data_IF_403867064424
#
_entry.id   IF_403867064424
#
_cell.length_a   1.000
_cell.length_b   1.000
_cell.length_c   1.000
_cell.angle_alpha   90.00
_cell.angle_beta   90.00
_cell.angle_gamma   90.00
#
_symmetry.space_group_name_H-M   'P 1'
#
loop_
_entity.id
_entity.type
_entity.pdbx_description
1 polymer ?
#
# COMPACT_ATOMS: atom_id res chain seq x y z
N UNK A 1 -49.73 -16.68 13.91
CA UNK A 1 -49.52 -15.66 12.52
C UNK A 1 -48.62 -15.15 12.37
N UNK A 2 -47.80 -15.68 11.09
CA UNK A 2 -46.30 -15.49 10.62
C UNK A 2 -46.32 -14.54 9.42
N UNK A 3 -45.52 -13.23 10.17
CA UNK A 3 -44.70 -12.62 8.93
C UNK A 3 -43.38 -13.00 8.51
N UNK A 4 -42.96 -13.24 7.45
CA UNK A 4 -41.46 -13.09 7.18
C UNK A 4 -41.63 -11.99 6.25
N UNK A 5 -40.59 -11.03 6.31
CA UNK A 5 -40.02 -10.30 5.25
C UNK A 5 -39.17 -10.53 4.00
N UNK A 6 -39.57 -10.05 2.90
CA UNK A 6 -39.31 -10.58 1.78
C UNK A 6 -38.24 -9.25 1.39
N UNK A 7 -37.17 -10.07 1.48
CA UNK A 7 -35.87 -9.42 1.03
C UNK A 7 -35.66 -9.07 -0.35
N UNK A 8 -35.86 -7.89 -1.20
CA UNK A 8 -35.74 -7.63 -2.43
C UNK A 8 -34.41 -7.21 -2.73
N UNK A 9 -33.41 -8.39 -3.43
CA UNK A 9 -32.23 -7.93 -4.14
C UNK A 9 -33.09 -6.98 -5.11
N UNK A 10 -31.87 -5.75 -5.46
CA UNK A 10 -31.70 -4.97 -6.51
C UNK A 10 -30.24 -4.54 -6.70
N UNK A 11 -30.15 -5.51 -8.05
CA UNK A 11 -28.50 -5.38 -8.29
C UNK A 11 -28.60 -3.58 -8.76
N UNK A 12 -27.14 -3.23 -8.69
CA UNK A 12 -26.52 -1.87 -8.69
C UNK A 12 -25.29 -2.45 -9.29
N UNK A 13 -25.24 -2.51 -11.06
CA UNK A 13 -23.83 -2.16 -12.10
C UNK A 13 -23.57 -1.27 -11.41
N UNK A 14 -22.23 -0.88 -12.18
CA UNK A 14 -20.90 0.20 -11.50
C UNK A 14 -21.43 1.53 -12.97
N UNK A 15 -21.52 2.48 -12.69
CA UNK A 15 -21.68 3.22 -13.81
C UNK A 15 -20.14 3.87 -13.56
N UNK A 16 -19.24 4.00 -14.62
CA UNK A 16 -17.76 4.56 -14.59
C UNK A 16 -17.90 6.02 -14.74
N UNK A 17 -17.36 6.59 -13.71
CA UNK A 17 -16.57 8.18 -14.13
C UNK A 17 -15.94 8.19 -13.75
N UNK A 18 -15.07 8.60 -14.70
CA UNK A 18 -13.76 9.20 -15.17
C UNK A 18 -13.38 10.07 -14.18
N UNK A 19 -12.72 10.18 -13.42
CA UNK A 19 -11.97 10.81 -12.43
C UNK A 19 -10.75 11.43 -12.64
N UNK A 20 -9.85 12.03 -13.59
CA UNK A 20 -9.08 12.46 -13.74
C UNK A 20 -8.55 13.13 -12.87
N UNK A 21 -7.54 11.83 -11.61
CA UNK A 21 -7.13 12.70 -10.14
C UNK A 21 -5.25 12.75 -10.78
N UNK A 22 -4.81 13.72 -10.47
CA UNK A 22 -3.49 14.03 -10.41
C UNK A 22 -3.20 13.22 -9.27
N UNK A 23 -2.70 12.32 -9.23
CA UNK A 23 -1.76 11.85 -7.85
C UNK A 23 -0.54 12.13 -7.76
N UNK A 24 0.24 12.57 -6.32
CA UNK A 24 1.21 13.23 -6.18
C UNK A 24 2.35 11.56 -6.47
N UNK A 25 3.70 12.19 -7.20
CA UNK A 25 4.77 11.31 -7.23
C UNK A 25 5.08 10.76 -5.99
N UNK A 26 4.82 9.77 -5.79
CA UNK A 26 5.76 8.81 -4.91
C UNK A 26 6.70 8.33 -5.36
N UNK A 27 7.89 8.53 -5.52
CA UNK A 27 9.03 7.80 -6.02
C UNK A 27 9.04 6.32 -5.83
N UNK A 28 8.45 5.41 -6.43
CA UNK A 28 8.65 3.91 -6.77
C UNK A 28 10.38 4.11 -7.16
N UNK A 29 10.85 3.35 -6.01
CA UNK A 29 11.99 2.71 -6.58
C UNK A 29 12.36 1.45 -7.06
N UNK A 30 12.05 1.76 -8.52
CA UNK A 30 12.34 -0.14 -9.10
C UNK A 30 13.62 -0.09 -9.15
N UNK A 31 13.68 -1.55 -8.77
CA UNK A 31 15.11 -2.01 -9.26
C UNK A 31 14.98 -2.27 -10.26
N UNK A 32 16.08 -1.61 -10.75
CA UNK A 32 16.19 -1.97 -11.90
C UNK A 32 17.52 -3.39 -12.18
N UNK A 33 16.73 -4.48 -12.62
CA UNK A 33 17.22 -4.80 -13.28
C UNK A 33 18.19 -5.07 -14.53
N UNK A 34 19.91 -5.00 -14.18
CA UNK A 34 20.52 -4.90 -15.22
C UNK A 34 20.77 -5.95 -16.06
N UNK A 35 19.98 -6.06 -17.14
CA UNK A 35 20.04 -6.48 -18.29
C UNK A 35 21.82 -6.68 -18.76
N UNK A 36 22.42 -7.94 -18.41
CA UNK A 36 23.53 -8.12 -18.53
C UNK A 36 23.49 -8.22 -20.67
N UNK A 37 24.25 -7.42 -20.81
CA UNK A 37 24.28 -6.71 -22.79
C UNK A 37 25.50 -7.59 -23.03
N UNK A 38 25.25 -8.92 -23.07
CA UNK A 38 26.65 -9.65 -23.96
C UNK A 38 26.87 -9.16 -25.21
N UNK A 39 27.54 -8.46 -25.70
CA UNK A 39 27.46 -8.14 -27.10
C UNK A 39 28.22 -9.70 -27.76
N UNK A 40 27.68 -9.69 -28.98
CA UNK A 40 28.06 -11.10 -29.82
C UNK A 40 29.10 -10.74 -30.65
N UNK A 41 30.42 -11.27 -30.48
CA UNK A 41 31.48 -10.84 -31.89
C UNK A 41 30.48 -11.36 -33.65
N UNK A 42 30.49 -10.27 -34.06
CA UNK A 42 29.99 -10.62 -35.67
C UNK A 42 31.08 -11.60 -36.27
N UNK A 43 31.15 -12.78 -36.59
CA UNK A 43 31.63 -13.49 -37.89
C UNK A 43 30.83 -14.39 -38.63
N UNK A 44 31.21 -14.55 -40.03
CA UNK A 44 30.41 -14.42 -41.83
C UNK A 44 31.14 -16.14 -41.64
N UNK A 45 30.01 -16.59 -42.16
CA UNK A 45 29.73 -18.03 -42.57
C UNK A 45 29.01 -18.71 -43.56
N UNK A 46 28.56 -18.98 -44.34
CA UNK A 46 27.71 -19.29 -45.53
C UNK A 46 27.65 -20.82 -45.51
N UNK A 47 25.97 -20.89 -45.63
CA UNK A 47 25.34 -22.42 -46.36
C UNK A 47 24.03 -22.83 -45.73
N UNK A 48 23.20 -22.94 -47.10
CA UNK A 48 22.25 -23.23 -47.32
C UNK A 48 20.94 -23.90 -46.64
N UNK A 49 19.69 -23.97 -46.83
CA UNK A 49 18.87 -24.92 -46.89
C UNK A 49 17.30 -24.52 -46.28
N UNK A 50 16.45 -24.60 -47.38
CA UNK A 50 14.92 -24.31 -47.52
C UNK A 50 14.09 -24.74 -46.07
N UNK A 51 13.00 -23.78 -46.09
CA UNK A 51 11.35 -24.43 -46.15
C UNK A 51 11.13 -24.38 -44.77
N UNK A 52 9.94 -23.62 -44.94
CA UNK A 52 8.83 -23.76 -44.19
C UNK A 52 8.38 -23.70 -42.33
N UNK A 53 7.40 -22.88 -42.39
CA UNK A 53 6.38 -23.07 -41.10
C UNK A 53 6.72 -21.80 -39.93
N UNK A 54 5.82 -21.73 -39.44
CA UNK A 54 5.32 -21.29 -38.24
C UNK A 54 5.38 -22.06 -37.20
N UNK A 55 6.81 -22.44 -36.75
CA UNK A 55 6.31 -23.39 -35.66
C UNK A 55 6.37 -22.75 -34.42
N UNK A 56 5.31 -22.79 -33.65
CA UNK A 56 5.36 -22.50 -31.75
C UNK A 56 6.66 -22.51 -31.18
N UNK A 57 6.22 -21.60 -30.18
CA UNK A 57 7.03 -21.46 -29.34
C UNK A 57 7.54 -22.55 -28.33
N UNK A 58 7.90 -23.73 -28.64
CA UNK A 58 7.64 -24.72 -27.63
C UNK A 58 9.08 -24.51 -27.51
N UNK A 59 9.88 -23.96 -26.65
CA UNK A 59 11.02 -23.85 -26.21
C UNK A 59 11.43 -24.77 -25.05
N UNK A 60 11.48 -25.99 -25.09
CA UNK A 60 11.49 -26.89 -24.11
C UNK A 60 12.25 -26.07 -23.24
N UNK A 61 11.83 -25.14 -21.74
CA UNK A 61 12.58 -24.92 -20.77
C UNK A 61 12.85 -26.00 -20.03
N UNK A 62 14.63 -26.59 -20.15
CA UNK A 62 14.88 -27.23 -19.39
C UNK A 62 14.79 -27.32 -18.49
N UNK A 63 14.01 -27.03 -17.53
CA UNK A 63 13.90 -27.02 -15.98
C UNK A 63 14.71 -27.93 -14.90
N UNK A 64 16.11 -27.56 -15.00
CA UNK A 64 17.03 -28.30 -14.43
C UNK A 64 17.44 -27.47 -12.83
N UNK A 65 17.35 -28.54 -12.08
CA UNK A 65 18.16 -28.25 -10.83
C UNK A 65 19.50 -27.84 -10.75
N UNK A 66 20.02 -27.82 -12.01
CA UNK A 66 21.55 -26.96 -11.88
C UNK A 66 21.30 -25.70 -12.75
N UNK A 67 20.07 -25.16 -12.92
CA UNK A 67 20.16 -24.04 -13.27
C UNK A 67 20.94 -23.07 -12.48
N UNK A 68 21.82 -21.52 -12.58
CA UNK A 68 22.06 -20.63 -11.37
C UNK A 68 21.34 -20.59 -10.28
N UNK A 69 19.79 -20.49 -10.65
CA UNK A 69 18.92 -20.10 -9.52
C UNK A 69 19.16 -21.09 -8.07
N UNK A 70 18.75 -22.57 -9.04
CA UNK A 70 18.92 -23.48 -7.79
C UNK A 70 20.29 -23.73 -7.41
N UNK A 71 21.25 -23.85 -8.15
CA UNK A 71 22.94 -24.05 -7.83
C UNK A 71 23.04 -22.69 -6.80
N UNK A 72 22.81 -21.94 -6.30
CA UNK A 72 22.80 -21.01 -5.61
C UNK A 72 22.41 -20.77 -4.34
N UNK A 73 21.02 -21.75 -4.55
CA UNK A 73 20.00 -21.76 -3.66
C UNK A 73 20.54 -23.23 -2.56
N UNK A 74 21.27 -24.22 -3.59
CA UNK A 74 21.79 -25.54 -3.18
C UNK A 74 23.00 -24.70 -2.21
N UNK A 75 23.69 -24.38 -2.57
CA UNK A 75 25.34 -23.59 -2.14
C UNK A 75 25.19 -23.03 -1.00
N UNK A 76 23.76 -21.85 -0.69
CA UNK A 76 23.38 -21.31 0.48
C UNK A 76 23.04 -22.10 1.67
N UNK A 77 22.11 -23.10 1.02
CA UNK A 77 21.78 -24.69 1.83
C UNK A 77 22.36 -24.88 2.17
N UNK A 78 23.91 -25.73 1.44
CA UNK A 78 24.74 -25.94 2.57
C UNK A 78 26.11 -25.64 3.06
N UNK A 79 26.01 -24.26 2.90
CA UNK A 79 26.90 -23.36 3.88
C UNK A 79 26.15 -22.68 4.99
N UNK A 80 24.66 -22.99 4.99
CA UNK A 80 24.20 -22.69 6.31
C UNK A 80 24.41 -23.98 6.88
N UNK A 81 24.00 -24.97 6.77
CA UNK A 81 24.48 -26.41 7.33
C UNK A 81 25.54 -26.59 8.23
N UNK A 82 26.64 -26.03 7.46
CA UNK A 82 28.26 -26.29 7.64
C UNK A 82 28.14 -25.02 8.33
N UNK A 83 27.65 -23.84 8.78
CA UNK A 83 27.69 -22.52 9.18
C UNK A 83 27.02 -22.56 10.19
N UNK A 84 25.98 -23.58 10.65
CA UNK A 84 25.39 -23.33 11.95
C UNK A 84 25.83 -23.64 13.39
N UNK A 85 26.91 -24.91 13.34
CA UNK A 85 27.89 -25.25 14.22
C UNK A 85 28.56 -24.10 14.70
N UNK A 86 28.96 -23.30 14.24
CA UNK A 86 29.73 -22.15 14.69
C UNK A 86 28.98 -20.97 14.66
N UNK A 87 27.80 -20.74 14.98
CA UNK A 87 27.19 -19.62 15.24
C UNK A 87 27.12 -19.60 16.50
N UNK A 88 27.37 -18.50 17.04
CA UNK A 88 27.17 -18.14 18.63
C UNK A 88 25.92 -18.90 19.14
N UNK A 89 25.64 -19.62 20.00
CA UNK A 89 24.17 -19.84 20.75
C UNK A 89 23.54 -18.67 21.40
N UNK A 90 22.04 -18.69 20.93
CA UNK A 90 21.40 -17.87 21.32
C UNK A 90 21.47 -17.68 22.92
N UNK A 91 21.60 -16.29 23.18
CA UNK A 91 21.54 -15.69 24.61
C UNK A 91 20.17 -15.90 25.28
N UNK A 92 20.21 -16.64 26.56
CA UNK A 92 19.00 -16.99 27.06
C UNK A 92 18.17 -15.96 27.84
N UNK A 93 18.90 -14.46 27.68
CA UNK A 93 18.53 -13.01 27.71
C UNK A 93 17.34 -12.18 26.87
N UNK A 94 16.86 -11.84 26.78
CA UNK A 94 16.40 -11.27 25.36
C UNK A 94 17.55 -9.44 25.92
N UNK A 95 17.80 -9.81 24.34
CA UNK A 95 18.80 -8.01 24.70
C UNK A 95 18.10 -7.11 23.78
N UNK A 96 17.29 -6.05 24.06
CA UNK A 96 16.37 -4.88 23.45
C UNK A 96 16.55 -4.43 24.20
N UNK A 97 16.27 -3.19 23.49
CA UNK A 97 16.36 -1.74 24.11
C UNK A 97 14.79 -1.33 25.12
N UNK A 98 13.86 -2.17 24.56
CA UNK A 98 12.65 -2.24 24.91
C UNK A 98 12.51 -2.82 26.31
N UNK A 99 12.81 -3.77 26.66
CA UNK A 99 12.69 -4.87 27.77
C UNK A 99 13.05 -4.49 28.66
N UNK A 100 14.78 -4.34 28.46
CA UNK A 100 15.87 -4.20 29.59
C UNK A 100 16.54 -3.22 28.91
N UNK A 101 16.63 -1.77 29.39
CA UNK A 101 17.52 -0.62 28.60
C UNK A 101 18.92 -0.71 29.71
N UNK A 102 18.98 -1.03 30.53
CA UNK A 102 20.62 -1.26 31.28
C UNK A 102 21.61 -2.07 30.59
N UNK A 103 20.66 -3.49 30.54
CA UNK A 103 21.10 -5.18 29.61
C UNK A 103 21.73 -5.07 28.24
N UNK A 104 20.96 -3.65 27.51
CA UNK A 104 21.02 -3.08 26.30
C UNK A 104 22.35 -2.23 25.83
N UNK A 105 22.54 -1.59 27.14
CA UNK A 105 23.79 -0.46 27.33
C UNK A 105 25.08 -1.19 27.91
N UNK A 106 24.80 -2.21 28.50
CA UNK A 106 25.88 -2.97 28.68
C UNK A 106 26.11 -3.92 27.51
N UNK A 107 25.88 -4.36 27.01
CA UNK A 107 25.84 -5.25 25.50
C UNK A 107 26.63 -4.41 24.96
N UNK A 108 26.38 -3.12 24.29
CA UNK A 108 27.03 -2.30 23.21
C UNK A 108 28.82 -1.95 23.72
N UNK A 109 28.81 -2.52 25.44
CA UNK A 109 29.93 -2.16 25.49
C UNK A 109 31.11 -3.57 26.01
N UNK A 110 30.37 -4.69 26.27
CA UNK A 110 30.72 -5.56 26.68
C UNK A 110 31.39 -7.09 25.42
N UNK A 111 32.56 -7.22 25.60
CA UNK A 111 33.63 -7.98 24.32
C UNK A 111 32.81 -9.41 24.57
N UNK A 112 32.47 -10.00 25.36
CA UNK A 112 31.51 -11.20 26.04
C UNK A 112 30.53 -11.04 24.57
N UNK A 113 29.88 -10.27 24.28
CA UNK A 113 28.80 -10.43 23.47
C UNK A 113 29.10 -10.49 21.99
N UNK A 114 28.74 -11.40 20.82
CA UNK A 114 28.91 -11.47 19.71
C UNK A 114 29.68 -9.77 18.70
N UNK A 115 30.20 -9.64 17.97
CA UNK A 115 30.66 -8.72 17.43
C UNK A 115 29.00 -8.08 16.80
N UNK A 116 28.66 -8.39 16.01
CA UNK A 116 27.17 -7.95 14.89
C UNK A 116 26.04 -7.69 16.39
N UNK A 117 26.30 -8.13 17.08
CA UNK A 117 24.85 -7.69 18.40
C UNK A 117 25.62 -6.32 18.73
N UNK A 118 26.62 -6.84 19.03
CA UNK A 118 27.31 -4.90 19.68
C UNK A 118 27.55 -3.73 18.87
N UNK A 119 27.90 -3.84 17.85
CA UNK A 119 27.49 -3.78 16.24
C UNK A 119 26.28 -2.86 16.60
N UNK A 120 24.80 -3.91 16.13
CA UNK A 120 23.58 -3.32 16.05
C UNK A 120 23.41 -2.53 17.61
N UNK A 121 23.72 -3.14 18.69
CA UNK A 121 23.66 -2.15 20.11
C UNK A 121 23.94 -1.03 19.62
N UNK A 122 25.30 -0.33 19.46
CA UNK A 122 25.91 0.67 18.77
C UNK A 122 24.54 1.64 18.15
N UNK A 123 24.13 1.01 16.97
CA UNK A 123 23.34 1.77 16.28
C UNK A 123 21.79 1.92 15.91
N UNK A 124 21.81 1.15 17.08
CA UNK A 124 20.26 1.20 18.28
C UNK A 124 19.71 2.33 18.39
N UNK A 125 18.95 3.34 18.22
CA UNK A 125 18.51 4.65 19.37
C UNK A 125 17.98 3.72 20.95
N UNK A 126 18.40 4.75 21.92
CA UNK A 126 17.98 4.01 23.12
C UNK A 126 16.18 3.70 23.24
N UNK A 127 16.05 3.43 24.15
CA UNK A 127 14.70 2.64 24.87
C UNK A 127 13.45 4.13 24.89
N UNK A 128 13.68 5.07 25.23
CA UNK A 128 13.19 5.92 25.87
C UNK A 128 12.93 6.79 23.86
N UNK A 129 13.74 6.84 23.18
CA UNK A 129 13.20 7.28 21.79
C UNK A 129 12.22 6.47 21.03
N UNK A 130 12.05 5.23 21.75
CA UNK A 130 11.29 4.20 20.94
C UNK A 130 9.98 4.93 21.66
N UNK A 131 9.79 4.84 22.40
CA UNK A 131 8.46 4.56 23.72
C UNK A 131 8.13 6.61 22.79
N UNK A 132 8.89 7.54 22.89
CA UNK A 132 7.97 8.92 22.35
C UNK A 132 7.60 8.54 21.13
N UNK A 133 8.51 7.63 19.79
CA UNK A 133 8.26 7.72 18.89
C UNK A 133 6.58 7.10 18.74
N UNK A 134 6.63 5.67 19.74
CA UNK A 134 5.48 4.95 19.69
C UNK A 134 4.24 6.02 20.31
N UNK A 135 4.27 6.30 21.56
CA UNK A 135 3.43 7.67 21.76
C UNK A 135 2.91 9.33 20.58
N UNK A 136 4.12 8.98 20.20
CA UNK A 136 3.46 10.03 18.79
C UNK A 136 2.20 9.57 17.74
N UNK A 137 2.83 7.92 17.43
CA UNK A 137 2.14 7.28 16.48
C UNK A 137 0.81 6.87 17.36
N UNK A 138 0.56 6.83 18.00
CA UNK A 138 -1.09 6.51 18.98
C UNK A 138 -1.66 7.87 19.25
N UNK A 139 -0.63 9.05 19.28
CA UNK A 139 -1.54 10.68 19.18
C UNK A 139 -1.89 10.62 17.48
N UNK A 140 -1.29 10.36 16.53
CA UNK A 140 -1.13 10.96 15.06
C UNK A 140 -2.52 9.55 15.03
N UNK A 141 -2.65 8.33 15.08
CA UNK A 141 -3.87 7.54 15.32
C UNK A 141 -4.90 8.18 15.86
N UNK A 142 -5.03 8.58 17.03
CA UNK A 142 -5.94 9.23 17.65
C UNK A 142 -6.95 10.29 16.85
N UNK A 143 -5.79 11.49 16.52
CA UNK A 143 -6.40 12.33 15.40
C UNK A 143 -6.79 12.07 13.96
N UNK A 144 -6.26 11.26 13.67
CA UNK A 144 -6.89 10.37 12.90
C UNK A 144 -8.37 9.92 12.50
N UNK A 145 -8.30 8.96 13.54
CA UNK A 145 -9.60 8.66 14.28
C UNK A 145 -10.92 9.68 14.33
N UNK A 146 -10.28 10.65 15.65
CA UNK A 146 -11.09 11.79 15.72
C UNK A 146 -11.90 12.62 14.82
N UNK A 147 -10.74 12.52 13.51
CA UNK A 147 -11.28 13.73 11.98
C UNK A 147 -11.88 12.22 11.86
N UNK A 148 -12.07 11.55 11.63
CA UNK A 148 -12.58 10.29 10.71
C UNK A 148 -14.21 10.44 11.66
N UNK A 149 -14.56 10.36 12.98
CA UNK A 149 -15.65 10.54 13.26
C UNK A 149 -15.79 11.72 12.69
N UNK A 150 -15.75 12.96 13.06
CA UNK A 150 -16.08 14.62 13.05
C UNK A 150 -16.60 14.22 11.43
N UNK A 151 -16.27 13.38 10.22
CA UNK A 151 -16.94 13.83 9.21
C UNK A 151 -17.62 12.18 9.22
N UNK A 152 -17.84 11.50 9.84
CA UNK A 152 -19.26 10.57 9.89
C UNK A 152 -20.35 10.95 10.46
N UNK A 153 -20.24 12.18 12.06
CA UNK A 153 -21.28 12.57 12.12
C UNK A 153 -21.88 13.90 11.24
N UNK A 154 -21.28 14.03 10.62
CA UNK A 154 -21.09 15.38 9.60
C UNK A 154 -21.99 15.41 8.55
N UNK A 155 -23.74 15.26 8.78
CA UNK A 155 -25.06 15.05 7.74
C UNK A 155 -24.76 16.00 6.76
N UNK A 156 -24.54 15.49 5.42
CA UNK A 156 -24.92 16.17 4.37
C UNK A 156 -25.64 17.67 4.27
N UNK A 157 -25.59 18.68 4.41
CA UNK A 157 -26.96 19.50 3.62
C UNK A 157 -27.78 18.79 3.00
N UNK A 158 -29.02 18.99 3.32
CA UNK A 158 -30.52 18.60 2.48
C UNK A 158 -30.57 19.43 1.53
N UNK A 159 -30.26 18.40 0.34
CA UNK A 159 -30.00 19.34 -0.81
C UNK A 159 -31.69 18.56 -1.39
N UNK A 160 -32.74 19.90 -1.42
CA UNK A 160 -34.04 19.85 -2.76
C UNK A 160 -33.94 19.96 -3.82
N UNK A 161 -33.99 18.72 -4.58
CA UNK A 161 -33.81 18.28 -6.26
C UNK A 161 -34.76 18.61 -6.55
N UNK A 162 -35.48 20.16 -7.28
CA UNK A 162 -36.32 20.66 -7.47
C UNK A 162 -36.38 19.90 -9.43
N UNK A 163 -37.37 19.56 -9.88
CA UNK A 163 -37.68 19.12 -11.41
C UNK A 163 -37.59 20.42 -12.36
N UNK A 164 -38.43 21.97 -11.62
CA UNK A 164 -38.58 22.95 -12.39
C UNK A 164 -38.35 24.13 -10.95
N UNK A 165 -37.72 24.45 -10.96
CA UNK A 165 -36.98 25.63 -10.49
C UNK A 165 -37.72 26.72 -10.73
N UNK A 166 -38.08 26.98 -12.40
CA UNK A 166 -39.05 28.43 -12.56
C UNK A 166 -40.60 27.98 -11.97
N UNK A 167 -40.54 27.43 -10.96
CA UNK A 167 -42.57 27.40 -10.07
C UNK A 167 -42.28 28.38 -9.26
N UNK A 168 -40.91 28.84 -8.65
CA UNK A 168 -40.75 30.24 -8.07
C UNK A 168 -41.10 31.63 -8.65
N UNK A 169 -41.32 31.49 -10.30
CA UNK A 169 -41.74 32.58 -10.36
C UNK A 169 -43.10 32.16 -11.85
N UNK A 170 -43.63 31.37 -11.58
CA UNK A 170 -44.61 31.21 -11.76
C UNK A 170 -46.27 32.32 -11.04
N UNK A 171 -46.22 32.69 -10.48
CA UNK A 171 -47.26 33.30 -9.28
C UNK A 171 -47.31 34.92 -10.30
N UNK A 172 -48.13 34.95 -10.66
CA UNK A 172 -48.63 36.36 -10.49
C UNK A 172 -48.17 37.14 -10.04
N UNK A 173 -47.29 38.33 -10.24
CA UNK A 173 -47.04 39.19 -9.45
C UNK A 173 -47.56 40.35 -8.54
N UNK A 174 -49.12 39.95 -8.69
CA UNK A 174 -50.45 40.96 -8.34
C UNK A 174 -51.57 40.40 -7.39
N UNK A 175 -51.50 38.88 -7.58
CA UNK A 175 -51.82 38.16 -6.74
C UNK A 175 -51.15 37.12 -5.75
N UNK A 176 -50.22 37.17 -5.46
CA UNK A 176 -49.37 37.10 -4.26
C UNK A 176 -49.91 36.76 -3.13
N UNK A 177 -50.25 35.84 -2.32
CA UNK A 177 -50.90 35.96 -0.61
C UNK A 177 -49.64 36.10 0.44
N UNK A 178 -49.50 36.95 0.89
CA UNK A 178 -48.71 37.53 2.07
C UNK A 178 -48.18 36.14 2.43
N UNK A 179 -46.98 36.09 2.68
CA UNK A 179 -46.06 34.70 3.45
C UNK A 179 -46.44 33.23 2.22
N UNK A 180 -46.84 33.93 0.92
CA UNK A 180 -46.94 32.40 0.32
C UNK A 180 -45.89 31.96 -0.62
N UNK A 181 -45.02 32.84 -0.79
CA UNK A 181 -43.65 33.05 -1.45
C UNK A 181 -42.44 32.81 -0.31
N UNK A 182 -41.57 31.99 -1.12
CA UNK A 182 -40.36 31.82 -0.37
C UNK A 182 -39.07 32.95 -0.73
N UNK A 183 -38.71 33.37 0.37
CA UNK A 183 -37.50 34.59 0.20
C UNK A 183 -36.68 33.78 -0.83
N UNK A 184 -36.07 33.76 -1.98
CA UNK A 184 -34.96 32.93 -2.75
C UNK A 184 -33.54 34.09 -2.81
N UNK A 185 -33.39 35.24 -1.80
CA UNK A 185 -32.02 36.38 -2.37
C UNK A 185 -30.86 35.66 -1.63
N UNK A 186 -30.63 34.56 -0.88
CA UNK A 186 -29.94 33.55 -0.52
C UNK A 186 -29.66 32.02 -1.95
N UNK A 187 -30.77 31.74 -2.58
CA UNK A 187 -30.32 30.64 -3.39
C UNK A 187 -29.39 30.28 -4.26
N UNK A 188 -28.34 29.78 -4.20
CA UNK A 188 -27.09 29.23 -4.90
C UNK A 188 -27.16 28.29 -6.50
N UNK A 189 -27.61 28.67 -7.20
CA UNK A 189 -27.73 27.60 -8.35
C UNK A 189 -26.57 26.61 -8.66
N UNK A 190 -26.58 25.49 -8.92
CA UNK A 190 -25.55 24.91 -9.73
C UNK A 190 -25.86 24.50 -10.59
N UNK A 191 -25.11 25.03 -11.68
CA UNK A 191 -25.42 24.30 -13.13
C UNK A 191 -24.46 23.27 -13.22
N UNK A 192 -25.09 22.15 -13.94
CA UNK A 192 -24.67 20.59 -14.43
C UNK A 192 -22.56 20.82 -15.16
#
# INVERSE_FOLDING_TARGET
MSFRPTISLLSRQPGVLARTARAPAAGVRSFASSSSRRAGPDDHGHGHGSGSAAEDSDAYTTESFFTPAWRNTFILLTASILIYPYLPSPSSSPISPSLDPDAFKKASKDSSVPYVTRWLAGITPEAKVWKERNDKHLELSREGAETKLLFQEAERPKVWRMRYPSSFEQASPHNVAVGSQADLSGLQIRAE
#
